data_IF_977234111870
#
_entry.id   IF_977234111870
#
_cell.length_a   1.000
_cell.length_b   1.000
_cell.length_c   1.000
_cell.angle_alpha   90.00
_cell.angle_beta   90.00
_cell.angle_gamma   90.00
#
_symmetry.space_group_name_H-M   'P 1'
#
loop_
_entity.id
_entity.type
_entity.pdbx_description
1 polymer ?
#
# COMPACT_ATOMS: atom_id res chain seq x y z
N UNK A 1 54.44 22.02 -13.15
CA UNK A 1 54.14 20.73 -13.86
C UNK A 1 53.45 19.53 -13.12
N UNK A 2 52.11 19.49 -13.31
CA UNK A 2 51.70 18.00 -12.84
C UNK A 2 52.27 17.19 -13.74
N UNK A 3 53.04 15.94 -12.67
CA UNK A 3 53.72 14.56 -13.53
C UNK A 3 52.05 13.18 -14.12
N UNK A 4 53.22 12.46 -14.43
CA UNK A 4 52.48 11.46 -15.00
C UNK A 4 51.88 10.37 -13.75
N UNK A 5 52.48 10.78 -12.62
CA UNK A 5 52.34 9.55 -11.57
C UNK A 5 50.99 10.71 -10.71
N UNK A 6 51.50 11.76 -10.67
CA UNK A 6 50.35 12.75 -10.28
C UNK A 6 48.53 12.14 -10.77
N UNK A 7 49.00 11.98 -12.04
CA UNK A 7 47.84 12.00 -12.67
C UNK A 7 47.44 10.27 -12.41
N UNK A 8 48.57 9.62 -12.77
CA UNK A 8 47.53 8.14 -12.50
C UNK A 8 47.27 7.83 -10.56
N UNK A 9 48.14 8.50 -9.28
CA UNK A 9 47.65 8.46 -8.35
C UNK A 9 45.87 8.92 -7.79
N UNK A 10 45.80 9.95 -9.24
CA UNK A 10 44.65 10.62 -8.85
C UNK A 10 43.40 9.97 -9.30
N UNK A 11 43.83 9.06 -10.77
CA UNK A 11 42.63 8.51 -10.91
C UNK A 11 42.55 6.81 -10.28
N UNK A 12 43.30 6.81 -9.60
CA UNK A 12 43.34 5.37 -8.31
C UNK A 12 42.55 5.67 -7.46
N UNK A 13 42.91 6.86 -7.00
CA UNK A 13 41.39 7.54 -5.99
C UNK A 13 40.41 7.79 -6.59
N UNK A 14 39.77 8.05 -7.34
CA UNK A 14 38.88 8.31 -8.19
C UNK A 14 38.26 7.16 -8.27
N UNK A 15 38.84 6.22 -9.12
CA UNK A 15 38.55 4.33 -8.97
C UNK A 15 37.98 4.22 -7.69
N UNK A 16 39.26 4.13 -6.50
CA UNK A 16 38.58 3.99 -5.17
C UNK A 16 37.47 4.23 -4.51
N UNK A 17 37.40 5.39 -4.87
CA UNK A 17 35.70 6.41 -4.60
C UNK A 17 34.40 5.89 -5.00
N UNK A 18 34.75 5.60 -6.29
CA UNK A 18 33.66 5.07 -7.37
C UNK A 18 33.26 3.67 -6.89
N UNK A 19 34.14 2.82 -6.33
CA UNK A 19 34.13 1.48 -6.05
C UNK A 19 33.38 1.58 -4.91
N UNK A 20 33.72 2.60 -3.52
CA UNK A 20 33.28 2.72 -2.60
C UNK A 20 31.73 3.00 -2.46
N UNK A 21 31.47 3.75 -3.45
CA UNK A 21 30.10 4.46 -3.55
C UNK A 21 29.05 3.29 -4.26
N UNK A 22 29.49 2.58 -5.02
CA UNK A 22 28.61 1.60 -5.49
C UNK A 22 28.75 -0.13 -4.73
N UNK A 23 29.79 0.03 -3.75
CA UNK A 23 29.58 -0.82 -2.68
C UNK A 23 28.51 -0.27 -1.59
N UNK A 24 28.25 0.99 -1.38
CA UNK A 24 27.29 1.73 -0.21
C UNK A 24 25.80 1.32 -0.84
N UNK A 25 25.92 1.75 -1.97
CA UNK A 25 24.15 1.57 -2.94
C UNK A 25 23.91 0.25 -2.68
N UNK A 26 25.06 -0.43 -3.30
CA UNK A 26 24.40 -2.22 -2.90
C UNK A 26 24.16 -2.21 -0.85
N UNK A 27 24.50 -1.99 -0.25
CA UNK A 27 24.34 -1.94 0.86
C UNK A 27 23.33 -1.55 1.30
N UNK A 28 22.80 -0.34 0.63
CA UNK A 28 21.40 0.65 0.81
C UNK A 28 20.46 -0.38 0.22
N UNK A 29 20.38 -0.54 -1.01
CA UNK A 29 19.44 -1.58 -1.67
C UNK A 29 19.00 -3.36 -1.11
N UNK A 30 20.48 -3.31 -0.20
CA UNK A 30 20.53 -4.82 -0.19
C UNK A 30 18.98 -4.48 2.06
N UNK A 31 19.90 -3.48 2.36
CA UNK A 31 18.53 -3.10 3.56
C UNK A 31 17.42 -2.58 3.55
N UNK A 32 17.30 -1.80 2.22
CA UNK A 32 15.18 -1.88 1.49
C UNK A 32 14.88 -2.99 1.41
N UNK A 33 15.61 -3.94 0.79
CA UNK A 33 15.05 -5.77 0.74
C UNK A 33 14.66 -6.20 1.91
N UNK A 34 15.49 -5.90 2.95
CA UNK A 34 15.19 -6.84 4.28
C UNK A 34 13.95 -5.89 4.88
N UNK A 35 14.26 -4.78 4.80
CA UNK A 35 13.23 -4.15 5.37
C UNK A 35 11.82 -4.16 4.97
N UNK A 36 11.71 -4.41 3.65
CA UNK A 36 10.34 -4.49 2.93
C UNK A 36 9.57 -6.19 3.19
N UNK A 37 10.78 -7.22 3.42
CA UNK A 37 10.29 -8.92 3.80
C UNK A 37 9.91 -8.42 5.39
N UNK A 38 10.45 -7.61 6.46
CA UNK A 38 10.34 -7.81 7.47
C UNK A 38 8.61 -6.37 8.21
N UNK A 39 8.80 -5.85 7.01
CA UNK A 39 7.45 -4.90 6.97
C UNK A 39 6.25 -5.80 6.64
N UNK A 40 6.61 -7.10 5.67
CA UNK A 40 5.46 -7.83 5.15
C UNK A 40 5.23 -8.53 5.89
N UNK A 41 5.95 -9.40 6.92
CA UNK A 41 6.14 -10.46 7.76
C UNK A 41 5.06 -9.86 9.00
N UNK A 42 5.45 -8.72 9.54
CA UNK A 42 4.65 -8.00 10.41
C UNK A 42 3.27 -7.69 9.93
N UNK A 43 3.01 -7.56 8.93
CA UNK A 43 1.81 -7.12 8.40
C UNK A 43 1.23 -8.26 8.38
N UNK A 44 1.21 -9.50 8.03
CA UNK A 44 1.11 -11.27 8.08
C UNK A 44 0.47 -11.44 9.48
N UNK A 45 1.08 -11.12 10.33
CA UNK A 45 1.70 -11.69 11.84
C UNK A 45 0.29 -10.61 12.61
N UNK A 46 0.00 -9.52 12.52
CA UNK A 46 -0.79 -8.62 12.59
C UNK A 46 -1.93 -8.83 11.98
N UNK A 47 -1.69 -9.08 10.64
CA UNK A 47 -3.64 -10.01 10.46
C UNK A 47 -3.58 -11.33 11.28
N UNK A 48 -2.98 -12.35 11.06
CA UNK A 48 -3.58 -13.38 11.82
C UNK A 48 -3.60 -13.08 12.91
N UNK A 49 -3.05 -12.15 14.31
CA UNK A 49 -3.88 -11.62 15.53
C UNK A 49 -5.25 -11.37 15.35
N UNK A 50 -5.18 -10.50 14.82
CA UNK A 50 -6.81 -9.54 14.26
C UNK A 50 -7.67 -11.00 13.81
N UNK A 51 -7.15 -11.60 13.28
CA UNK A 51 -8.50 -12.94 12.44
C UNK A 51 -8.92 -13.65 14.07
N UNK A 52 -7.72 -14.11 14.24
CA UNK A 52 -7.83 -14.80 15.83
C UNK A 52 -8.80 -14.11 16.88
N UNK A 53 -8.59 -12.83 17.23
CA UNK A 53 -9.38 -12.16 18.08
C UNK A 53 -10.65 -11.87 17.73
N UNK A 54 -11.07 -11.81 16.21
CA UNK A 54 -12.10 -11.67 15.42
C UNK A 54 -12.89 -13.17 16.12
N UNK A 55 -12.71 -14.18 15.79
CA UNK A 55 -12.66 -15.97 15.70
C UNK A 55 -13.69 -15.63 17.07
N UNK A 56 -12.19 -15.58 17.73
CA UNK A 56 -12.40 -15.35 19.52
C UNK A 56 -13.56 -14.73 20.16
N UNK A 57 -14.11 -13.13 19.24
CA UNK A 57 -15.08 -12.38 19.63
C UNK A 57 -16.24 -13.18 19.05
N UNK A 58 -16.16 -13.51 17.62
CA UNK A 58 -17.33 -14.36 17.37
C UNK A 58 -17.65 -15.52 18.02
N UNK A 59 -17.07 -16.40 18.43
CA UNK A 59 -17.02 -17.39 19.41
C UNK A 59 -18.07 -17.26 20.45
N UNK A 60 -17.64 -16.35 21.53
CA UNK A 60 -18.23 -15.45 22.73
C UNK A 60 -19.89 -15.12 22.17
N UNK A 61 -20.07 -14.01 20.92
CA UNK A 61 -21.01 -14.26 21.05
C UNK A 61 -22.11 -15.33 20.13
N UNK A 62 -21.50 -16.94 19.75
CA UNK A 62 -22.53 -17.52 20.07
C UNK A 62 -22.84 -18.47 21.24
N UNK A 63 -21.59 -18.31 22.26
CA UNK A 63 -21.73 -18.77 23.54
C UNK A 63 -23.36 -17.99 24.47
N UNK A 64 -23.43 -17.17 23.45
CA UNK A 64 -24.56 -16.30 24.06
C UNK A 64 -24.10 -14.64 25.01
N UNK A 65 -22.76 -14.88 24.95
CA UNK A 65 -22.17 -13.40 25.35
C UNK A 65 -22.99 -12.31 25.04
N UNK A 66 -23.37 -11.14 25.47
CA UNK A 66 -24.27 -10.16 24.57
C UNK A 66 -22.88 -9.26 24.54
N UNK A 67 -22.99 -8.41 23.12
CA UNK A 67 -21.50 -7.74 23.00
C UNK A 67 -21.61 -6.52 23.65
N UNK A 68 -22.92 -6.39 24.75
CA UNK A 68 -22.18 -5.18 25.17
C UNK A 68 -21.45 -5.51 26.46
N UNK A 69 -21.74 -6.74 27.24
CA UNK A 69 -20.96 -7.49 28.16
C UNK A 69 -19.54 -7.60 28.08
N UNK A 70 -19.24 -7.75 26.23
CA UNK A 70 -18.20 -8.27 25.61
C UNK A 70 -17.27 -6.88 25.79
N UNK A 71 -17.59 -5.82 25.78
CA UNK A 71 -17.34 -4.61 25.07
C UNK A 71 -17.15 -3.96 26.57
N UNK A 72 -17.50 -3.96 27.95
CA UNK A 72 -17.34 -3.73 29.56
C UNK A 72 -15.98 -4.49 29.72
N UNK A 73 -15.98 -5.93 29.29
CA UNK A 73 -14.64 -6.80 29.51
C UNK A 73 -13.74 -6.24 28.89
N UNK A 74 -13.92 -4.95 27.76
CA UNK A 74 -12.50 -4.56 27.21
C UNK A 74 -12.68 -5.59 25.67
N UNK A 75 -12.50 -6.41 25.15
CA UNK A 75 -13.46 -7.45 24.39
C UNK A 75 -14.04 -6.68 22.96
N UNK A 76 -12.96 -5.93 22.32
CA UNK A 76 -13.59 -5.11 21.34
C UNK A 76 -13.42 -5.77 19.90
N UNK A 77 -14.30 -6.27 19.02
CA UNK A 77 -14.35 -6.26 17.91
C UNK A 77 -13.48 -5.48 16.53
N UNK A 78 -12.54 -6.04 16.61
CA UNK A 78 -11.40 -5.62 16.01
C UNK A 78 -11.65 -5.20 14.09
N UNK A 79 -11.75 -4.20 13.50
CA UNK A 79 -11.56 -4.55 11.94
C UNK A 79 -10.57 -5.06 11.76
N UNK A 80 -11.15 -5.47 10.13
CA UNK A 80 -9.81 -5.87 9.14
C UNK A 80 -8.75 -4.66 8.74
N UNK A 81 -7.67 -5.49 8.70
CA UNK A 81 -6.33 -4.02 8.25
C UNK A 81 -7.29 -3.75 6.93
N UNK A 82 -6.83 -2.59 6.37
CA UNK A 82 -7.30 -2.12 4.88
C UNK A 82 -6.54 -2.96 3.83
N UNK A 83 -7.53 -3.80 3.11
CA UNK A 83 -6.62 -4.06 1.73
C UNK A 83 -6.50 -5.71 1.79
N UNK A 84 -7.00 -5.90 3.30
CA UNK A 84 -6.99 -7.74 3.69
C UNK A 84 -7.97 -8.51 3.09
N UNK A 85 -9.32 -7.63 2.27
CA UNK A 85 -10.00 -8.27 1.72
C UNK A 85 -10.21 -9.14 0.68
N UNK A 86 -9.37 -10.22 0.36
CA UNK A 86 -9.69 -10.85 -1.22
C UNK A 86 -10.31 -9.81 -2.04
N UNK A 87 -10.30 -9.34 -2.92
CA UNK A 87 -10.90 -8.90 -4.24
C UNK A 87 -12.06 -9.93 -4.81
N UNK A 88 -12.88 -10.49 -4.23
CA UNK A 88 -13.72 -11.06 -4.85
C UNK A 88 -14.64 -11.00 -3.64
N UNK A 89 -15.70 -10.18 -4.42
CA UNK A 89 -17.42 -10.05 -3.77
C UNK A 89 -17.27 -8.56 -3.52
N UNK A 90 -16.83 -7.80 -4.30
CA UNK A 90 -17.50 -6.60 -4.18
C UNK A 90 -18.86 -6.65 -5.62
N UNK A 91 -20.13 -7.40 -5.10
CA UNK A 91 -20.92 -6.89 -5.47
C UNK A 91 -21.59 -5.73 -5.73
N UNK A 92 -21.60 -5.03 -6.65
CA UNK A 92 -22.05 -3.55 -7.34
C UNK A 92 -21.81 -2.46 -6.33
N UNK A 93 -20.42 -2.48 -7.09
CA UNK A 93 -19.89 -0.55 -6.87
C UNK A 93 -19.89 -0.30 -8.44
N UNK A 94 -20.80 -0.12 -8.84
CA UNK A 94 -20.99 0.62 -10.11
C UNK A 94 -19.57 1.69 -10.25
N UNK A 95 -18.65 1.15 -10.94
CA UNK A 95 -17.53 1.75 -11.34
C UNK A 95 -18.64 3.28 -12.54
N UNK A 96 -19.21 4.07 -11.58
CA UNK A 96 -19.35 5.50 -12.43
C UNK A 96 -17.86 5.62 -13.67
N UNK A 97 -17.86 5.03 -14.45
CA UNK A 97 -17.41 5.81 -15.71
C UNK A 97 -17.54 7.43 -15.46
N UNK A 98 -16.76 8.13 -16.21
CA UNK A 98 -17.29 9.26 -16.15
C UNK A 98 -18.26 9.31 -17.34
N UNK A 99 -19.47 9.78 -16.85
CA UNK A 99 -20.64 10.03 -18.13
C UNK A 99 -19.97 10.55 -19.20
N UNK A 100 -20.15 9.58 -20.23
CA UNK A 100 -19.95 10.48 -21.67
C UNK A 100 -20.33 11.78 -22.27
N UNK A 101 -19.21 12.84 -22.49
CA UNK A 101 -19.68 14.20 -22.57
C UNK A 101 -21.08 14.38 -23.20
N UNK A 102 -21.82 14.91 -23.38
CA UNK A 102 -23.18 15.31 -24.03
C UNK A 102 -22.66 15.83 -25.34
N UNK A 103 -23.40 14.80 -26.86
CA UNK A 103 -23.05 15.41 -28.10
C UNK A 103 -23.18 17.01 -28.14
N UNK A 104 -21.78 17.69 -28.46
CA UNK A 104 -22.13 18.89 -28.70
C UNK A 104 -23.00 18.80 -30.72
N UNK A 105 -23.53 19.95 -30.38
CA UNK A 105 -24.41 20.37 -31.74
C UNK A 105 -22.85 21.04 -32.43
N UNK A 106 -21.92 21.06 -33.38
CA UNK A 106 -21.02 21.91 -34.22
C UNK A 106 -21.46 23.27 -34.10
N UNK A 107 -21.79 23.21 -34.88
CA UNK A 107 -22.72 24.75 -35.07
C UNK A 107 -23.10 25.70 -34.40
N UNK A 108 -23.48 25.20 -33.18
CA UNK A 108 -24.03 26.52 -32.09
C UNK A 108 -22.82 25.79 -30.85
N UNK A 109 -22.64 25.56 -30.52
CA UNK A 109 -21.14 25.36 -29.30
C UNK A 109 -22.35 25.20 -28.17
N UNK A 110 -23.57 24.71 -28.02
CA UNK A 110 -24.41 24.34 -26.78
C UNK A 110 -24.89 23.53 -26.50
N UNK A 111 -24.85 22.57 -25.42
CA UNK A 111 -25.28 21.06 -24.75
C UNK A 111 -26.42 21.13 -25.58
N UNK A 112 -27.41 19.83 -26.17
CA UNK A 112 -28.00 19.56 -26.47
C UNK A 112 -28.83 19.23 -25.11
N UNK A 113 -29.72 20.09 -24.65
CA UNK A 113 -30.54 19.50 -23.33
C UNK A 113 -32.32 18.65 -23.92
N UNK A 114 -31.63 17.70 -24.20
CA UNK A 114 -33.39 16.77 -24.11
C UNK A 114 -34.41 17.48 -23.30
N UNK A 115 -35.65 18.63 -23.59
CA UNK A 115 -36.38 18.94 -22.51
C UNK A 115 -37.35 17.76 -22.83
N UNK A 116 -37.23 16.71 -21.68
CA UNK A 116 -38.25 15.81 -21.57
C UNK A 116 -39.41 16.43 -20.70
N UNK A 117 -40.96 16.50 -21.03
CA UNK A 117 -42.01 16.85 -20.27
C UNK A 117 -42.62 15.84 -19.22
#
# INVERSE_FOLDING_TARGET
MTTPADIKRLLERKEARLTAFVAIEEKITASEREFAKRQEEHRREKAKLIEQQRVAYEGLLTAGFASNELRDAGINRRRLPYGSTPAKQKGGQKSQLPADPPPYDENTMTPQTESGY
#
